data_IF_504180388572
#
_entry.id   IF_504180388572
#
_cell.length_a   1.000
_cell.length_b   1.000
_cell.length_c   1.000
_cell.angle_alpha   90.00
_cell.angle_beta   90.00
_cell.angle_gamma   90.00
#
_symmetry.space_group_name_H-M   'P 1'
#
loop_
_entity.id
_entity.type
_entity.pdbx_description
1 polymer ?
#
# COMPACT_ATOMS: atom_id res chain seq x y z
N UNK A 1 -20.15 -17.05 -0.77
CA UNK A 1 -19.77 -16.50 0.11
C UNK A 1 -19.51 -14.65 0.27
N UNK A 2 -19.87 -13.51 0.21
CA UNK A 2 -19.60 -12.47 -0.04
C UNK A 2 -17.95 -11.80 0.31
N UNK A 3 -17.07 -11.69 -1.10
CA UNK A 3 -15.45 -11.72 -0.20
C UNK A 3 -15.42 -10.44 1.07
N UNK A 4 -14.84 -10.81 2.05
CA UNK A 4 -14.36 -10.35 3.15
C UNK A 4 -13.77 -9.26 3.17
N UNK A 5 -12.58 -9.15 2.31
CA UNK A 5 -11.61 -8.42 1.82
C UNK A 5 -11.09 -7.90 0.54
N UNK A 6 -10.40 -7.09 0.58
CA UNK A 6 -10.14 -6.35 -1.06
C UNK A 6 -8.74 -6.20 -0.48
N UNK A 7 -7.65 -6.71 -1.74
CA UNK A 7 -6.08 -6.42 -2.13
C UNK A 7 -6.11 -5.55 -2.75
N UNK A 8 -4.89 -4.66 -2.55
CA UNK A 8 -4.74 -3.12 -3.20
C UNK A 8 -3.30 -3.50 -4.08
N UNK A 9 -2.79 -3.75 -5.20
CA UNK A 9 -1.19 -4.07 -5.27
C UNK A 9 -0.89 -2.80 -6.27
N UNK A 10 -0.25 -2.25 -6.45
CA UNK A 10 0.31 -1.63 -7.15
C UNK A 10 2.29 -1.15 -7.15
N UNK A 11 2.59 -0.26 -8.20
CA UNK A 11 4.06 0.41 -7.88
C UNK A 11 3.89 1.56 -6.85
N UNK A 12 5.51 1.41 -6.12
CA UNK A 12 5.38 1.93 -5.08
C UNK A 12 5.26 3.92 -5.67
N UNK A 13 4.35 4.36 -5.18
CA UNK A 13 4.06 6.04 -5.15
C UNK A 13 2.98 6.08 -6.13
N UNK A 14 2.18 5.09 -6.56
CA UNK A 14 1.25 5.30 -7.54
C UNK A 14 0.01 5.65 -6.63
N UNK A 15 -0.29 5.48 -4.98
CA UNK A 15 -0.92 5.85 -4.57
C UNK A 15 -2.16 5.14 -3.61
N UNK A 16 -1.74 3.35 -3.62
CA UNK A 16 -2.52 2.53 -2.84
C UNK A 16 -3.09 3.03 -1.49
N UNK A 17 -2.30 3.57 -1.02
CA UNK A 17 -2.36 3.47 0.45
C UNK A 17 -3.53 4.69 0.76
N UNK A 18 -3.35 5.45 -0.08
CA UNK A 18 -4.69 6.64 -0.73
C UNK A 18 -6.27 6.05 -0.94
N UNK A 19 -5.72 5.38 -1.86
CA UNK A 19 -6.96 4.35 -2.70
C UNK A 19 -7.78 3.36 -1.08
N UNK A 20 -7.16 2.62 -0.40
CA UNK A 20 -7.46 1.25 0.39
C UNK A 20 -8.00 2.72 1.44
N UNK A 21 -7.06 3.72 2.24
CA UNK A 21 -7.94 4.87 3.07
C UNK A 21 -9.26 5.13 2.29
N UNK A 22 -10.03 5.58 1.06
CA UNK A 22 -10.90 6.12 0.82
C UNK A 22 -12.05 4.68 0.48
N UNK A 23 -11.12 3.98 0.33
CA UNK A 23 -12.24 2.29 0.11
C UNK A 23 -12.99 1.93 1.06
N UNK A 24 -12.49 2.25 2.20
CA UNK A 24 -12.64 1.58 3.49
C UNK A 24 -13.32 2.16 4.14
N UNK A 25 -13.15 3.81 3.67
CA UNK A 25 -14.12 5.19 4.45
C UNK A 25 -15.87 4.80 3.62
N UNK A 26 -16.03 4.33 2.19
CA UNK A 26 -16.78 5.00 1.31
C UNK A 26 -17.38 3.21 1.12
N UNK A 27 -16.75 2.27 1.89
CA UNK A 27 -17.86 0.67 1.86
C UNK A 27 -17.67 0.57 3.56
N UNK A 28 -17.69 1.28 4.63
CA UNK A 28 -17.72 1.16 5.85
C UNK A 28 -16.75 0.06 6.26
N UNK A 29 -15.70 0.10 5.51
CA UNK A 29 -14.38 -1.36 6.04
C UNK A 29 -13.45 -0.97 6.96
N UNK A 30 -12.05 -1.61 6.88
CA UNK A 30 -11.04 -1.68 8.12
C UNK A 30 -10.14 -1.70 6.82
N UNK A 31 -9.05 -0.61 7.14
CA UNK A 31 -7.90 -0.55 6.61
C UNK A 31 -6.63 -0.97 7.29
N UNK A 32 -5.75 -2.45 6.14
CA UNK A 32 -5.11 -3.12 6.65
C UNK A 32 -3.96 -2.48 5.92
N UNK A 33 -3.16 -1.53 6.42
CA UNK A 33 -1.74 -1.35 5.62
C UNK A 33 -0.60 -2.03 6.31
N UNK A 34 0.67 -1.93 5.17
CA UNK A 34 1.53 -2.57 5.69
C UNK A 34 2.95 -2.01 6.16
N UNK A 35 3.66 -2.56 7.66
CA UNK A 35 4.69 -1.88 7.93
C UNK A 35 5.42 -1.42 6.92
N UNK A 36 5.47 -0.46 7.45
CA UNK A 36 6.84 0.93 6.49
C UNK A 36 7.94 0.83 7.54
N UNK A 37 7.92 0.22 8.65
CA UNK A 37 9.24 0.50 9.79
C UNK A 37 9.79 -0.85 9.64
N UNK A 38 10.99 -1.22 9.56
CA UNK A 38 11.58 -2.16 9.74
C UNK A 38 11.88 -2.98 8.19
N UNK A 39 11.65 -2.21 7.33
CA UNK A 39 11.51 -2.68 5.65
C UNK A 39 13.49 -2.36 5.35
N UNK A 40 13.67 -3.45 5.20
CA UNK A 40 15.41 -3.69 4.68
C UNK A 40 15.54 -3.18 3.18
N UNK A 41 14.52 -3.12 2.56
CA UNK A 41 14.52 -2.72 0.56
C UNK A 41 14.34 -1.16 0.93
N UNK A 42 13.15 -0.80 1.43
CA UNK A 42 12.61 0.78 1.35
C UNK A 42 13.37 2.05 1.36
N UNK A 43 14.79 1.10 1.98
CA UNK A 43 15.28 3.25 2.85
C UNK A 43 16.57 2.82 1.28
N UNK A 44 16.69 1.86 0.76
CA UNK A 44 17.78 1.76 -0.44
C UNK A 44 16.90 2.22 -1.44
N UNK A 45 15.70 1.91 -1.80
CA UNK A 45 14.76 1.80 -2.86
C UNK A 45 14.89 3.50 -3.33
N UNK A 46 14.31 4.22 -1.90
CA UNK A 46 14.27 5.62 -1.73
C UNK A 46 15.63 6.13 -2.06
N UNK A 47 16.57 6.03 -1.64
CA UNK A 47 17.89 6.59 -2.13
C UNK A 47 18.47 6.51 -3.44
N UNK A 48 17.66 5.78 -4.61
CA UNK A 48 17.92 5.65 -6.18
C UNK A 48 16.68 5.14 -6.59
N UNK A 49 15.72 5.55 -6.50
CA UNK A 49 14.53 5.17 -7.40
C UNK A 49 14.88 4.56 -8.45
N UNK A 50 15.41 5.29 -9.44
CA UNK A 50 15.68 5.23 -10.60
C UNK A 50 15.93 4.07 -11.13
N UNK A 51 17.15 3.49 -10.25
CA UNK A 51 18.24 2.37 -10.45
C UNK A 51 17.18 0.97 -10.11
N UNK A 52 16.51 1.23 -8.69
CA UNK A 52 16.21 0.34 -7.75
C UNK A 52 14.53 -0.05 -8.16
N UNK A 53 13.94 0.51 -9.25
CA UNK A 53 12.19 0.35 -9.27
C UNK A 53 12.42 -1.02 -10.13
#
# INVERSE_FOLDING_TARGET
MQPKYIAIDGPIGVGTTTLVKRLAEELRGTAILEPVEGNPFLEEFYKDRKRNA
#
